data_IF_885789259625
#
_entry.id   IF_885789259625
#
_cell.length_a   1.000
_cell.length_b   1.000
_cell.length_c   1.000
_cell.angle_alpha   90.00
_cell.angle_beta   90.00
_cell.angle_gamma   90.00
#
_symmetry.space_group_name_H-M   'P 1'
#
loop_
_entity.id
_entity.type
_entity.pdbx_description
1 polymer ?
#
# COMPACT_ATOMS: atom_id res chain seq x y z
N UNK A 1 -16.32 24.38 12.56
CA UNK A 1 -15.76 23.43 12.67
C UNK A 1 -14.89 23.00 11.29
N UNK A 2 -14.02 22.43 11.32
CA UNK A 2 -13.44 21.82 9.97
C UNK A 2 -14.58 20.51 9.73
N UNK A 3 -14.48 20.81 8.10
CA UNK A 3 -15.16 19.56 8.17
C UNK A 3 -14.32 18.32 8.79
N UNK A 4 -14.73 17.21 8.73
CA UNK A 4 -14.36 16.29 8.89
C UNK A 4 -13.53 15.44 7.76
N UNK A 5 -12.14 15.36 7.75
CA UNK A 5 -12.02 14.46 6.06
C UNK A 5 -12.20 13.36 6.47
N UNK A 6 -13.44 12.83 5.69
CA UNK A 6 -13.57 11.50 5.75
C UNK A 6 -12.60 10.37 5.10
N UNK A 7 -11.42 10.07 5.74
CA UNK A 7 -9.88 9.14 5.59
C UNK A 7 -10.70 7.70 5.07
N UNK A 8 -10.51 7.35 3.86
CA UNK A 8 -10.57 5.86 3.44
C UNK A 8 -9.54 5.29 3.68
N UNK A 9 -9.62 4.39 4.69
CA UNK A 9 -8.60 3.54 5.31
C UNK A 9 -8.04 2.50 3.93
N UNK A 10 -7.23 1.89 3.83
CA UNK A 10 -6.59 1.39 3.23
C UNK A 10 -7.09 -0.14 3.65
N UNK A 11 -7.55 -1.05 2.96
CA UNK A 11 -7.86 -1.98 3.07
C UNK A 11 -7.04 -3.00 3.48
N UNK A 12 -6.21 -3.48 4.39
CA UNK A 12 -5.53 -4.59 4.99
C UNK A 12 -6.61 -5.39 5.86
N UNK A 13 -5.55 -6.49 5.30
CA UNK A 13 -7.04 -7.59 6.43
C UNK A 13 -5.76 -7.86 7.69
N UNK A 14 -6.86 -8.48 8.88
CA UNK A 14 -6.26 -8.78 9.64
C UNK A 14 -5.32 -9.93 9.45
N UNK A 15 -4.04 -10.40 10.00
CA UNK A 15 -3.62 -10.54 10.95
C UNK A 15 -2.59 -8.60 10.94
N UNK A 16 -2.38 -7.89 9.97
CA UNK A 16 -1.78 -7.18 9.76
C UNK A 16 -3.05 -5.83 9.90
N UNK A 17 -1.94 -5.36 10.66
CA UNK A 17 -2.60 -3.89 11.17
C UNK A 17 -1.77 -1.97 10.23
N UNK A 18 -2.82 -1.59 9.48
CA UNK A 18 -1.90 -0.47 8.78
C UNK A 18 -1.76 0.85 9.89
N UNK A 19 -0.56 0.88 9.76
CA UNK A 19 0.03 1.96 11.09
C UNK A 19 -0.07 3.45 10.01
N UNK A 20 0.49 3.35 8.32
CA UNK A 20 0.42 4.62 8.12
C UNK A 20 0.46 4.10 6.56
N UNK A 21 -0.07 5.15 5.80
CA UNK A 21 0.21 5.18 4.37
C UNK A 21 0.49 6.01 4.00
N UNK A 22 0.85 5.67 2.58
CA UNK A 22 1.15 6.80 1.59
C UNK A 22 0.37 6.64 0.51
N UNK A 23 -0.55 6.93 -0.32
CA UNK A 23 -1.68 6.58 -1.59
C UNK A 23 -0.37 7.59 -2.54
N UNK A 24 -0.45 6.58 -3.33
CA UNK A 24 0.71 6.93 -4.59
C UNK A 24 -0.33 7.35 -5.53
N UNK A 25 -1.71 6.33 -6.24
CA UNK A 25 -2.64 7.13 -7.50
C UNK A 25 -3.76 6.30 -6.71
N UNK A 26 -4.97 6.77 -6.38
CA UNK A 26 -6.34 6.44 -6.61
C UNK A 26 -7.12 7.28 -7.38
N UNK A 27 -7.49 6.46 -8.60
CA UNK A 27 -8.34 6.85 -9.55
C UNK A 27 -9.05 5.57 -10.28
N UNK A 28 -10.11 5.96 -11.07
CA UNK A 28 -10.68 5.01 -12.36
C UNK A 28 -10.77 3.37 -11.27
N UNK A 29 -11.47 3.36 -10.22
CA UNK A 29 -11.37 2.15 -9.64
C UNK A 29 -10.01 1.27 -8.77
N UNK A 30 -8.83 1.81 -8.99
CA UNK A 30 -7.64 1.34 -8.82
C UNK A 30 -7.10 1.95 -7.83
N UNK A 31 -6.28 1.62 -6.89
CA UNK A 31 -5.10 2.27 -5.44
C UNK A 31 -4.27 1.81 -5.27
N UNK A 32 -3.02 2.20 -5.35
CA UNK A 32 -1.99 2.25 -5.33
C UNK A 32 -2.00 2.83 -4.18
N UNK A 33 -0.55 2.06 -3.21
CA UNK A 33 -0.34 2.40 -1.63
C UNK A 33 1.05 2.14 -1.53
N UNK A 34 1.60 2.64 -0.42
CA UNK A 34 3.20 2.42 -0.01
C UNK A 34 2.08 2.38 1.39
N UNK A 35 2.30 1.00 2.17
CA UNK A 35 1.52 0.53 3.74
C UNK A 35 3.03 0.64 4.47
N UNK A 36 2.92 1.26 5.79
CA UNK A 36 3.46 0.78 7.20
C UNK A 36 2.52 -0.15 8.17
N UNK A 37 2.82 -1.63 8.05
CA UNK A 37 1.81 -2.64 8.72
C UNK A 37 2.57 -3.07 9.66
N UNK A 38 2.12 -3.41 10.47
CA UNK A 38 2.50 -4.12 11.94
C UNK A 38 1.56 -5.84 11.95
N UNK A 39 2.45 -6.63 12.30
CA UNK A 39 1.52 -7.82 12.78
C UNK A 39 2.56 -8.75 13.62
N UNK A 40 1.92 -8.51 15.13
CA UNK A 40 2.71 -9.44 15.78
C UNK A 40 3.77 -8.87 16.29
N UNK A 41 3.76 -7.74 16.56
CA UNK A 41 4.99 -6.90 17.17
C UNK A 41 5.94 -6.80 15.96
N UNK A 42 5.62 -7.04 14.70
CA UNK A 42 7.11 -7.23 13.94
C UNK A 42 6.01 -5.80 12.67
N UNK A 43 6.98 -4.83 12.40
CA UNK A 43 6.38 -3.85 10.87
C UNK A 43 7.10 -4.32 9.47
N UNK A 44 6.01 -4.21 9.07
CA UNK A 44 6.80 -3.94 7.26
C UNK A 44 6.27 -2.82 6.91
N UNK A 45 7.08 -2.85 5.82
CA UNK A 45 6.17 -2.20 4.70
C UNK A 45 6.36 -2.74 3.18
N UNK A 46 4.91 -2.04 2.46
CA UNK A 46 4.75 -2.94 1.54
C UNK A 46 4.17 -1.92 0.24
N UNK A 47 3.76 -2.31 -0.93
CA UNK A 47 3.59 -1.93 -1.90
C UNK A 47 2.26 -2.67 -1.92
N UNK A 48 1.12 -1.96 -2.21
CA UNK A 48 -0.56 -2.55 -2.61
C UNK A 48 -0.99 -1.70 -3.66
N UNK A 49 -1.46 -2.59 -4.28
CA UNK A 49 -2.15 -2.62 -5.46
C UNK A 49 -4.11 -3.05 -5.26
N UNK A 50 -4.83 -2.64 -5.18
CA UNK A 50 -6.24 -3.01 -5.18
C UNK A 50 -7.48 -2.20 -5.87
N UNK A 51 -7.97 -3.41 -6.71
CA UNK A 51 -8.91 -2.54 -7.07
C UNK A 51 -10.57 -2.82 -6.66
N UNK A 52 -11.09 -2.02 -7.19
CA UNK A 52 -12.64 -1.54 -6.82
C UNK A 52 -13.47 -2.81 -8.03
N UNK A 53 -14.13 -3.62 -6.83
CA UNK A 53 -15.27 -4.44 -8.07
C UNK A 53 -16.69 -3.73 -7.89
N UNK A 54 -17.26 -4.70 -8.10
CA UNK A 54 -18.79 -4.41 -8.89
C UNK A 54 -19.73 -4.60 -7.53
N UNK A 55 -19.26 -5.05 -6.48
CA UNK A 55 -19.55 -5.02 -5.02
C UNK A 55 -18.95 -4.26 -4.31
N UNK A 56 -18.58 -2.75 -4.67
CA UNK A 56 -18.28 -2.06 -4.06
C UNK A 56 -16.80 -2.21 -3.21
N UNK A 57 -16.30 -3.15 -2.78
CA UNK A 57 -15.26 -3.39 -2.30
C UNK A 57 -14.34 -3.61 -2.93
N UNK A 58 -12.97 -2.96 -2.04
CA UNK A 58 -11.33 -2.96 -2.49
C UNK A 58 -10.45 -4.84 -2.47
N UNK A 59 -10.16 -5.54 -3.73
CA UNK A 59 -9.40 -6.06 -3.60
C UNK A 59 -8.29 -6.51 -4.08
N UNK A 60 -7.60 -6.55 -3.50
CA UNK A 60 -6.14 -7.19 -3.43
C UNK A 60 -5.82 -7.55 -4.74
N UNK A 61 -4.63 -6.87 -5.80
CA UNK A 61 -4.69 -7.34 -7.19
C UNK A 61 -3.01 -7.69 -6.99
N UNK A 62 -1.82 -6.87 -6.08
CA UNK A 62 -0.28 -7.47 -6.14
C UNK A 62 0.02 -6.70 -4.43
N UNK A 63 0.48 -7.20 -4.46
CA UNK A 63 1.18 -7.08 -3.23
C UNK A 63 2.88 -7.34 -3.31
N UNK A 64 3.65 -6.56 -2.98
CA UNK A 64 5.47 -6.26 -2.57
C UNK A 64 5.60 -6.11 -1.63
N UNK A 65 5.84 -6.85 -0.33
CA UNK A 65 6.44 -6.52 0.67
C UNK A 65 7.98 -6.24 0.89
N UNK A 66 8.63 -4.93 1.55
CA UNK A 66 9.82 -5.09 1.71
C UNK A 66 10.52 -5.31 2.81
N UNK A 67 10.73 -6.77 2.91
CA UNK A 67 11.40 -7.86 4.13
C UNK A 67 12.85 -6.90 5.16
N UNK A 68 13.22 -6.45 3.81
CA UNK A 68 14.68 -6.20 4.49
C UNK A 68 15.32 -4.65 3.34
N UNK A 69 15.41 -4.13 4.35
CA UNK A 69 15.50 -2.85 4.00
C UNK A 69 16.79 -2.08 3.08
N UNK A 70 17.25 -3.03 2.99
CA UNK A 70 19.03 -2.98 2.58
C UNK A 70 18.95 -3.50 1.33
N UNK A 71 17.59 -4.27 1.08
CA UNK A 71 17.59 -4.82 -0.45
C UNK A 71 16.45 -3.12 -1.05
N UNK A 72 16.18 -2.24 -0.91
CA UNK A 72 15.25 -1.51 -1.07
C UNK A 72 15.72 -0.37 -2.16
N UNK A 73 16.95 0.31 -1.83
CA UNK A 73 18.01 0.80 -2.99
C UNK A 73 18.37 0.04 -4.22
N UNK A 74 18.79 -1.19 -3.63
CA UNK A 74 19.00 -2.13 -5.13
C UNK A 74 17.93 -2.69 -6.07
N UNK A 75 16.50 -2.91 -5.51
CA UNK A 75 15.40 -2.70 -5.98
C UNK A 75 15.15 -1.22 -6.77
N UNK A 76 15.05 -0.08 -6.17
CA UNK A 76 15.18 0.96 -6.40
C UNK A 76 15.99 1.50 -7.91
N UNK A 77 17.33 1.06 -7.50
CA UNK A 77 18.21 1.35 -8.88
C UNK A 77 17.92 0.34 -9.80
N UNK A 78 17.41 -0.42 -9.53
CA UNK A 78 16.83 -1.43 -10.94
C UNK A 78 16.08 -1.26 -11.83
N UNK A 79 14.67 -0.67 -11.02
CA UNK A 79 13.63 -0.59 -11.78
C UNK A 79 13.95 1.18 -12.45
N UNK A 80 14.35 1.65 -11.78
CA UNK A 80 14.73 3.48 -12.24
C UNK A 80 15.80 3.10 -13.51
N UNK A 81 16.50 2.33 -13.43
CA UNK A 81 17.57 1.46 -14.37
C UNK A 81 16.34 1.22 -16.33
N UNK A 82 15.54 0.88 -15.97
CA UNK A 82 14.81 -0.17 -17.12
C UNK A 82 13.25 1.33 -17.28
N UNK A 83 13.21 2.62 -16.14
CA UNK A 83 12.20 3.50 -16.36
C UNK A 83 12.82 4.56 -17.52
N UNK A 84 12.10 4.99 -18.81
CA UNK A 84 12.26 6.11 -19.68
C UNK A 84 12.97 7.34 -19.04
#
# INVERSE_FOLDING_TARGET
MPEEIIREEVPIVAPLVALDYVTVTKAAGWWLAVVLAEARGKKQIGTYLWQKKQDGKWHRKQKFTVHNPKKWPVIREAIEKFLP
#
